data_IF_114673355981
#
_entry.id   IF_114673355981
#
_cell.length_a   1.000
_cell.length_b   1.000
_cell.length_c   1.000
_cell.angle_alpha   90.00
_cell.angle_beta   90.00
_cell.angle_gamma   90.00
#
_symmetry.space_group_name_H-M   'P 1'
#
loop_
_entity.id
_entity.type
_entity.pdbx_description
1 polymer ?
#
# COMPACT_ATOMS: atom_id res chain seq x y z
N UNK A 1 -14.41 42.83 -39.39
CA UNK A 1 -13.78 43.69 -38.47
C UNK A 1 -12.58 43.11 -37.75
N UNK A 2 -11.69 43.28 -37.60
CA UNK A 2 -10.58 42.82 -36.75
C UNK A 2 -10.60 44.58 -36.22
N UNK A 3 -10.73 43.63 -34.85
CA UNK A 3 -10.30 44.83 -33.39
C UNK A 3 -8.91 44.71 -33.22
N UNK A 4 -8.13 46.01 -33.41
CA UNK A 4 -6.70 45.63 -33.12
C UNK A 4 -6.41 46.29 -31.59
N UNK A 5 -6.62 46.01 -30.40
CA UNK A 5 -6.12 46.27 -29.20
C UNK A 5 -4.67 46.25 -29.34
N UNK A 6 -4.10 47.52 -30.01
CA UNK A 6 -2.99 47.47 -30.15
C UNK A 6 -2.07 48.26 -28.92
N UNK A 7 -2.70 49.08 -28.01
CA UNK A 7 -2.33 49.95 -27.15
C UNK A 7 -3.35 50.26 -25.76
N UNK A 8 -3.58 49.21 -25.21
CA UNK A 8 -4.76 49.94 -24.48
C UNK A 8 -4.14 49.09 -22.62
N UNK A 9 -2.85 48.34 -22.58
CA UNK A 9 -2.48 47.99 -21.94
C UNK A 9 -1.09 47.80 -21.59
N UNK A 10 -0.36 49.09 -20.66
CA UNK A 10 0.40 49.08 -20.07
C UNK A 10 0.31 48.78 -18.35
N UNK A 11 0.94 47.72 -18.01
CA UNK A 11 0.62 46.85 -16.91
C UNK A 11 -0.49 45.52 -16.44
N UNK A 12 -0.57 44.92 -15.37
CA UNK A 12 -0.88 44.08 -15.27
C UNK A 12 -2.74 44.09 -15.28
N UNK A 13 -3.23 44.63 -16.47
CA UNK A 13 -4.43 44.67 -17.14
C UNK A 13 -5.07 43.29 -17.50
N UNK A 14 -6.05 42.87 -16.98
CA UNK A 14 -7.02 41.81 -17.16
C UNK A 14 -7.74 42.15 -18.47
N UNK A 15 -8.00 41.09 -19.22
CA UNK A 15 -8.92 41.90 -20.79
C UNK A 15 -10.22 41.02 -20.28
N UNK A 16 -11.60 42.18 -19.61
CA UNK A 16 -12.66 41.33 -19.12
C UNK A 16 -13.67 41.44 -20.79
N UNK A 17 -14.07 40.16 -21.17
CA UNK A 17 -15.51 40.57 -22.20
C UNK A 17 -16.36 39.72 -22.21
N UNK A 18 -17.54 39.86 -22.33
CA UNK A 18 -18.47 39.22 -21.49
C UNK A 18 -19.03 38.00 -22.22
N UNK A 19 -18.34 38.45 -23.92
CA UNK A 19 -18.25 37.28 -24.90
C UNK A 19 -17.04 37.78 -25.84
N UNK A 20 -16.74 36.19 -25.96
CA UNK A 20 -15.39 36.29 -27.12
C UNK A 20 -15.34 34.96 -28.29
N UNK A 21 -16.26 35.79 -29.37
CA UNK A 21 -16.52 34.75 -30.70
C UNK A 21 -14.84 35.23 -31.35
N UNK A 22 -14.33 33.16 -31.94
CA UNK A 22 -13.65 33.03 -32.21
C UNK A 22 -13.77 32.87 -33.86
N UNK A 23 -13.83 33.69 -35.18
CA UNK A 23 -14.01 33.10 -36.36
C UNK A 23 -12.89 32.79 -37.33
N UNK A 24 -11.96 31.87 -37.24
CA UNK A 24 -11.05 31.18 -38.01
C UNK A 24 -11.17 30.40 -38.31
N UNK A 25 -10.73 29.74 -39.41
CA UNK A 25 -10.64 28.27 -39.43
C UNK A 25 -8.87 28.28 -40.50
N UNK A 26 -8.32 29.32 -40.45
CA UNK A 26 -6.81 29.56 -41.34
C UNK A 26 -5.76 29.33 -40.01
N UNK A 27 -4.67 28.85 -40.14
CA UNK A 27 -3.93 28.79 -39.07
C UNK A 27 -3.09 29.84 -39.47
N UNK A 28 -2.52 30.87 -38.22
CA UNK A 28 -2.14 32.15 -38.20
C UNK A 28 -0.62 32.16 -39.14
N UNK A 29 -0.16 33.14 -39.23
CA UNK A 29 1.27 33.43 -39.59
C UNK A 29 1.86 33.81 -38.26
N UNK A 30 3.44 33.43 -38.00
CA UNK A 30 4.01 33.48 -37.30
C UNK A 30 4.46 35.13 -37.19
N UNK A 31 4.23 35.26 -36.22
CA UNK A 31 4.43 37.12 -36.02
C UNK A 31 5.40 37.59 -35.08
N UNK A 32 6.78 37.92 -34.87
CA UNK A 32 8.21 38.52 -34.06
C UNK A 32 7.15 39.11 -33.08
N UNK A 33 7.67 38.02 -31.88
CA UNK A 33 6.95 38.78 -29.80
C UNK A 33 5.49 38.65 -30.10
N UNK A 34 4.67 37.99 -30.50
CA UNK A 34 3.31 37.90 -30.61
C UNK A 34 2.77 36.15 -30.12
N UNK A 35 2.21 36.22 -29.38
CA UNK A 35 1.47 34.69 -29.56
C UNK A 35 -0.01 34.87 -30.21
N UNK A 36 -0.73 33.99 -30.53
CA UNK A 36 -2.30 33.73 -31.10
C UNK A 36 -3.26 33.42 -30.66
N UNK A 37 -4.19 33.03 -30.20
CA UNK A 37 -5.11 32.54 -29.64
C UNK A 37 -6.08 31.81 -31.06
N UNK A 38 -6.54 30.99 -31.74
CA UNK A 38 -7.37 30.56 -32.84
C UNK A 38 -8.25 29.47 -32.67
N UNK A 39 -8.85 29.15 -33.24
CA UNK A 39 -9.88 28.54 -33.48
C UNK A 39 -9.76 27.79 -34.62
N UNK A 40 -10.04 26.21 -34.70
CA UNK A 40 -9.74 25.51 -35.81
C UNK A 40 -11.07 24.34 -35.98
N UNK A 41 -11.33 23.91 -36.66
CA UNK A 41 -12.34 22.21 -36.33
C UNK A 41 -11.32 21.25 -36.25
N UNK A 42 -11.30 19.99 -35.91
CA UNK A 42 -10.86 19.11 -35.31
C UNK A 42 -11.51 17.69 -35.11
N UNK A 43 -11.75 16.84 -35.55
CA UNK A 43 -13.10 16.23 -35.53
C UNK A 43 -14.31 16.20 -35.49
N UNK A 44 -14.76 17.23 -36.18
CA UNK A 44 -16.08 17.84 -35.99
C UNK A 44 -15.97 18.85 -34.93
N UNK A 45 -15.13 19.42 -34.34
CA UNK A 45 -15.39 19.91 -32.76
C UNK A 45 -14.31 21.56 -33.08
N UNK A 46 -15.25 22.11 -32.90
CA UNK A 46 -14.00 23.33 -33.12
C UNK A 46 -13.21 23.85 -31.60
N UNK A 47 -12.12 23.71 -31.84
CA UNK A 47 -11.02 23.58 -30.86
C UNK A 47 -10.00 24.64 -30.65
N UNK A 48 -9.96 25.15 -29.68
CA UNK A 48 -8.75 26.37 -29.61
C UNK A 48 -7.43 25.54 -29.77
N UNK A 49 -6.36 26.61 -30.20
CA UNK A 49 -4.92 26.54 -29.90
C UNK A 49 -4.23 27.59 -29.81
N UNK A 50 -2.99 27.91 -29.36
CA UNK A 50 -2.22 28.87 -29.18
C UNK A 50 -0.80 28.64 -30.21
N UNK A 51 -0.69 29.74 -31.11
CA UNK A 51 0.62 29.60 -32.15
C UNK A 51 1.31 30.51 -31.62
N UNK A 52 2.46 30.36 -31.59
CA UNK A 52 3.62 31.37 -30.89
C UNK A 52 4.79 31.70 -31.92
N UNK A 53 5.80 32.81 -31.97
CA UNK A 53 6.30 33.01 -32.54
C UNK A 53 7.44 32.66 -33.10
N UNK A 54 8.01 31.24 -32.80
CA UNK A 54 8.34 30.19 -33.71
C UNK A 54 7.86 29.57 -34.36
N UNK A 55 6.40 29.50 -34.94
CA UNK A 55 5.66 28.90 -35.59
C UNK A 55 5.21 27.47 -34.76
N UNK A 56 5.40 26.53 -33.66
CA UNK A 56 4.85 26.03 -32.95
C UNK A 56 3.37 26.42 -32.61
N UNK A 57 2.27 25.58 -33.26
CA UNK A 57 0.77 25.20 -32.37
C UNK A 57 0.78 24.38 -31.47
N UNK A 58 0.30 24.62 -30.14
CA UNK A 58 -0.31 23.96 -29.68
C UNK A 58 -1.77 23.83 -28.97
N UNK A 59 -2.18 22.27 -29.23
CA UNK A 59 -3.42 22.45 -28.86
C UNK A 59 -4.04 23.10 -27.38
N UNK A 60 -5.23 23.86 -27.38
CA UNK A 60 -5.31 24.32 -25.70
C UNK A 60 -7.04 23.59 -25.38
N UNK A 61 -7.31 23.35 -25.77
CA UNK A 61 -8.98 22.55 -25.92
C UNK A 61 -8.64 21.18 -26.76
N UNK A 62 -9.20 20.06 -26.28
CA UNK A 62 -9.71 18.92 -27.04
C UNK A 62 -11.21 18.65 -26.81
N UNK A 63 -12.11 18.28 -28.00
CA UNK A 63 -13.43 17.79 -27.58
C UNK A 63 -14.21 19.19 -26.83
N UNK A 64 -13.69 20.15 -26.88
CA UNK A 64 -14.34 21.40 -26.21
C UNK A 64 -14.11 21.23 -24.69
N UNK A 65 -13.34 20.54 -24.31
CA UNK A 65 -12.20 20.69 -23.22
C UNK A 65 -11.06 21.36 -23.30
N UNK A 66 -10.73 21.98 -21.95
CA UNK A 66 -9.25 22.53 -21.93
C UNK A 66 -8.55 21.37 -21.64
N UNK A 67 -6.98 21.37 -22.57
CA UNK A 67 -6.16 20.14 -22.48
C UNK A 67 -5.33 20.45 -21.43
N UNK A 68 -5.38 21.69 -20.21
CA UNK A 68 -4.27 21.54 -19.21
C UNK A 68 -5.31 21.49 -17.86
N UNK A 69 -6.29 20.23 -17.70
CA UNK A 69 -7.20 20.92 -16.23
C UNK A 69 -7.76 19.40 -16.40
N UNK A 70 -7.37 18.20 -16.99
CA UNK A 70 -8.14 16.79 -15.96
C UNK A 70 -6.74 16.27 -15.24
N UNK A 71 -6.90 16.37 -13.90
CA UNK A 71 -6.15 16.30 -12.81
C UNK A 71 -5.68 15.15 -13.09
N UNK A 72 -4.45 15.22 -13.36
CA UNK A 72 -3.35 14.11 -13.40
C UNK A 72 -4.13 12.92 -13.04
N UNK A 73 -4.41 11.90 -13.82
CA UNK A 73 -4.39 10.57 -13.03
C UNK A 73 -2.88 10.02 -12.06
N UNK A 74 -3.15 9.58 -11.03
CA UNK A 74 -1.67 9.31 -10.15
C UNK A 74 -0.80 8.72 -11.32
N UNK A 75 -1.36 7.52 -12.47
CA UNK A 75 -0.44 7.31 -13.57
C UNK A 75 0.25 8.32 -14.32
N UNK A 76 0.22 9.79 -14.68
CA UNK A 76 0.56 10.56 -15.26
C UNK A 76 1.35 11.30 -14.10
N UNK A 77 0.84 11.38 -12.95
CA UNK A 77 2.11 11.83 -12.00
C UNK A 77 3.68 10.67 -11.52
N UNK A 78 3.38 9.42 -12.04
CA UNK A 78 4.24 8.29 -12.15
C UNK A 78 4.92 8.60 -13.68
N UNK A 79 4.49 8.57 -14.53
CA UNK A 79 4.31 8.47 -16.00
C UNK A 79 5.63 9.55 -16.48
N UNK A 80 5.82 10.62 -16.07
CA UNK A 80 6.07 12.02 -16.73
C UNK A 80 7.99 12.30 -15.86
N UNK A 81 8.20 10.99 -15.54
CA UNK A 81 9.80 10.33 -15.85
C UNK A 81 10.86 11.29 -15.64
N UNK A 82 10.66 12.33 -14.56
CA UNK A 82 11.54 12.97 -13.12
C UNK A 82 12.21 11.65 -12.42
N UNK A 83 13.26 11.86 -12.47
CA UNK A 83 14.11 10.87 -11.37
C UNK A 83 13.14 11.31 -9.80
N UNK A 84 12.82 10.60 -9.37
CA UNK A 84 11.87 10.07 -8.06
C UNK A 84 10.99 10.97 -7.49
N UNK A 85 9.72 11.69 -8.75
CA UNK A 85 9.19 12.92 -8.54
C UNK A 85 7.69 11.58 -7.62
N UNK A 86 7.97 10.93 -8.60
CA UNK A 86 6.88 10.08 -8.10
C UNK A 86 6.80 9.12 -7.06
N UNK A 87 7.52 8.47 -6.54
CA UNK A 87 7.77 7.76 -5.39
C UNK A 87 6.99 7.94 -3.84
N UNK A 88 7.46 9.35 -3.68
CA UNK A 88 7.17 9.93 -2.34
C UNK A 88 5.49 10.60 -2.99
N UNK A 89 4.48 9.70 -1.52
CA UNK A 89 3.22 10.57 -1.06
C UNK A 89 3.54 11.35 -0.08
N UNK A 90 4.03 12.66 -0.22
CA UNK A 90 4.17 13.41 1.30
C UNK A 90 2.15 14.09 1.13
N UNK A 91 2.03 13.25 2.68
CA UNK A 91 0.58 14.01 2.94
C UNK A 91 1.14 15.30 4.19
N UNK A 92 0.71 16.27 3.76
CA UNK A 92 1.04 17.59 4.02
C UNK A 92 -0.05 17.74 5.50
N UNK A 93 -1.45 17.38 5.15
CA UNK A 93 -2.36 17.90 5.41
C UNK A 93 -3.16 16.37 5.73
N UNK A 94 -3.31 15.43 6.58
CA UNK A 94 -4.22 14.23 6.98
C UNK A 94 -3.44 13.02 6.16
N UNK A 95 -4.18 11.98 6.74
CA UNK A 95 -3.59 10.87 5.95
C UNK A 95 -3.90 10.50 4.87
N UNK A 96 -3.35 9.72 4.13
CA UNK A 96 -3.04 9.08 2.94
C UNK A 96 -4.30 7.53 2.96
N UNK A 97 -5.96 7.91 2.82
CA UNK A 97 -6.25 6.75 2.15
C UNK A 97 -6.68 5.88 0.84
N UNK A 98 -5.97 4.49 1.23
CA UNK A 98 -6.22 4.08 -0.16
C UNK A 98 -7.36 2.97 -0.06
N UNK A 99 -8.05 3.60 -1.18
CA UNK A 99 -9.49 2.75 -0.51
C UNK A 99 -9.74 2.41 -2.42
N UNK A 100 -9.99 0.93 -2.15
CA UNK A 100 -10.28 0.40 -3.76
C UNK A 100 -11.54 -0.63 -3.47
N UNK A 101 -12.28 -0.27 -4.80
CA UNK A 101 -13.57 -0.76 -4.50
C UNK A 101 -13.27 -2.67 -5.20
N UNK A 102 -11.88 -2.88 -5.04
CA UNK A 102 -12.16 -4.34 -5.76
C UNK A 102 -11.37 -4.91 -4.23
N UNK A 103 -10.91 -6.33 -4.22
CA UNK A 103 -9.67 -7.07 -3.96
C UNK A 103 -8.69 -6.98 -3.14
N UNK A 104 -8.10 -5.80 -3.66
CA UNK A 104 -6.72 -5.87 -3.23
C UNK A 104 -6.43 -4.26 -3.08
N UNK A 105 -6.15 -3.34 -1.91
CA UNK A 105 -6.16 -2.33 -2.24
C UNK A 105 -4.27 -1.87 -2.15
N UNK A 106 -3.48 -2.90 -1.74
CA UNK A 106 -1.97 -2.64 -1.75
C UNK A 106 -1.55 -3.60 -2.00
N UNK A 107 -0.91 -3.64 -3.45
CA UNK A 107 0.31 -4.92 -3.45
C UNK A 107 1.95 -4.25 -3.77
N UNK A 108 2.06 -5.07 -2.47
CA UNK A 108 3.82 -4.47 -2.37
C UNK A 108 4.77 -5.80 -2.99
N UNK A 109 5.57 -5.51 -4.09
CA UNK A 109 6.38 -6.67 -4.32
C UNK A 109 7.63 -6.53 -4.13
N UNK A 110 7.92 -5.95 -2.44
CA UNK A 110 9.13 -5.68 -2.03
C UNK A 110 8.72 -5.75 -0.46
N UNK A 111 9.85 -4.74 -0.08
CA UNK A 111 9.47 -4.88 1.88
C UNK A 111 8.61 -3.67 1.98
N UNK A 112 7.89 -3.48 3.27
CA UNK A 112 7.48 -3.19 3.57
C UNK A 112 7.78 -2.53 5.14
N UNK A 113 8.13 -0.90 4.76
CA UNK A 113 8.86 -0.86 6.06
C UNK A 113 8.07 0.02 7.34
N UNK A 114 8.31 -0.13 8.50
CA UNK A 114 7.31 0.83 9.40
C UNK A 114 7.96 1.59 9.89
N UNK A 115 8.06 2.98 10.34
CA UNK A 115 8.50 3.01 11.40
C UNK A 115 8.55 3.15 12.61
N UNK A 116 9.26 3.29 13.65
CA UNK A 116 8.94 3.32 15.46
C UNK A 116 7.70 4.29 15.23
N UNK A 117 6.68 3.82 16.21
CA UNK A 117 5.71 4.28 16.92
C UNK A 117 5.24 4.32 18.25
N UNK A 118 4.58 4.90 19.12
CA UNK A 118 4.40 4.85 19.67
C UNK A 118 2.74 3.68 20.25
N UNK A 119 2.43 3.54 21.13
CA UNK A 119 1.24 2.31 20.83
C UNK A 119 0.02 3.08 20.44
N UNK A 120 -0.40 2.81 19.03
CA UNK A 120 -1.33 3.42 18.60
C UNK A 120 -3.14 3.75 19.74
N UNK A 121 -3.42 5.00 18.97
CA UNK A 121 -5.04 5.40 19.68
C UNK A 121 -6.24 3.98 19.27
N UNK A 122 -6.84 3.11 19.69
CA UNK A 122 -7.45 1.97 19.13
C UNK A 122 -8.70 2.79 18.64
N UNK A 123 -9.23 2.01 17.43
CA UNK A 123 -10.25 3.01 16.61
C UNK A 123 -11.26 1.79 16.21
N UNK A 124 -12.32 1.58 16.78
CA UNK A 124 -13.80 1.09 16.42
C UNK A 124 -13.39 0.77 14.99
N UNK A 125 -13.74 -1.08 14.70
CA UNK A 125 -13.68 -1.66 13.90
C UNK A 125 -12.15 -1.72 13.30
N UNK A 126 -11.21 -1.39 14.00
CA UNK A 126 -9.96 -1.29 13.38
C UNK A 126 -9.18 -2.07 14.04
N UNK A 127 -8.27 -2.87 13.27
CA UNK A 127 -7.11 -3.00 14.00
C UNK A 127 -5.94 -2.48 13.28
N UNK A 128 -4.52 -2.41 13.78
CA UNK A 128 -3.24 -1.82 13.68
C UNK A 128 -2.26 -2.76 13.62
N UNK A 129 -0.81 -3.00 11.94
CA UNK A 129 0.12 -3.32 12.87
C UNK A 129 1.31 -2.57 12.85
N UNK A 130 1.61 -2.41 13.99
CA UNK A 130 3.21 -1.27 14.16
C UNK A 130 4.17 -1.81 14.68
N UNK A 131 5.22 -0.82 13.95
CA UNK A 131 6.83 -1.24 15.02
C UNK A 131 6.97 -0.06 16.38
N UNK A 132 7.40 -0.88 17.23
CA UNK A 132 8.10 -0.21 18.74
C UNK A 132 9.41 -0.62 19.03
N UNK A 133 10.24 -0.07 19.73
CA UNK A 133 11.15 -0.20 20.34
C UNK A 133 10.95 -1.20 21.73
N UNK A 134 11.80 -2.68 22.02
CA UNK A 134 11.86 -3.02 23.23
C UNK A 134 12.92 -3.23 23.04
N UNK A 135 13.78 -3.35 24.77
CA UNK A 135 14.79 -3.69 25.15
C UNK A 135 16.38 -3.60 23.55
N UNK A 136 16.30 -2.75 23.29
CA UNK A 136 17.11 -1.68 21.63
C UNK A 136 16.28 -3.05 20.35
N UNK A 137 15.41 -3.73 19.92
CA UNK A 137 14.65 -4.12 18.98
C UNK A 137 13.73 -3.97 18.72
N UNK A 138 13.49 -3.09 17.37
CA UNK A 138 12.41 -3.04 16.76
C UNK A 138 11.54 -4.43 16.70
N UNK A 139 10.18 -4.49 17.29
CA UNK A 139 9.42 -5.37 17.29
C UNK A 139 8.25 -4.81 16.66
N UNK A 140 7.50 -5.92 15.90
CA UNK A 140 5.82 -5.89 15.81
C UNK A 140 5.07 -6.24 16.53
N UNK A 141 3.83 -5.37 16.47
CA UNK A 141 3.07 -5.72 17.16
C UNK A 141 1.60 -5.14 16.57
N UNK A 142 0.65 -5.99 16.60
CA UNK A 142 -1.02 -6.38 16.45
C UNK A 142 -1.36 -5.20 17.61
N UNK A 143 -2.58 -4.06 17.16
CA UNK A 143 -3.51 -3.58 17.88
C UNK A 143 -4.93 -3.95 17.49
N UNK A 144 -5.50 -4.73 18.45
CA UNK A 144 -7.13 -5.30 18.26
C UNK A 144 -8.21 -4.25 17.87
N UNK A 145 -9.40 -4.09 17.74
CA UNK A 145 -10.18 -2.99 17.64
C UNK A 145 -11.41 -2.49 19.26
N UNK A 146 -10.14 -3.19 20.15
CA UNK A 146 -10.70 -3.04 21.45
C UNK A 146 -9.31 -2.68 21.98
N UNK A 147 -8.37 -2.54 21.74
CA UNK A 147 -6.96 -1.44 22.12
C UNK A 147 -6.02 -2.68 23.01
N UNK A 148 -6.61 -4.19 22.67
CA UNK A 148 -5.67 -5.14 23.27
C UNK A 148 -4.31 -5.50 22.09
N UNK A 149 -2.96 -5.39 22.44
CA UNK A 149 -2.19 -5.29 22.00
C UNK A 149 -1.30 -6.70 22.38
N UNK A 150 -0.80 -7.10 20.93
CA UNK A 150 -0.17 -8.47 20.67
C UNK A 150 1.29 -8.02 20.08
N UNK A 151 2.34 -8.80 20.83
CA UNK A 151 3.88 -8.76 20.42
C UNK A 151 3.57 -9.89 19.73
N UNK A 152 3.99 -9.47 18.25
CA UNK A 152 4.25 -10.05 17.09
C UNK A 152 5.85 -10.97 16.56
N UNK A 153 6.73 -10.32 17.28
CA UNK A 153 7.95 -10.59 16.84
C UNK A 153 8.66 -10.19 18.36
N UNK A 154 10.02 -11.60 18.69
CA UNK A 154 10.55 -10.84 20.03
C UNK A 154 12.33 -11.21 19.39
N UNK A 155 13.18 -10.65 19.95
CA UNK A 155 14.15 -10.26 19.59
C UNK A 155 14.34 -10.21 18.43
N UNK A 156 13.39 -9.75 17.20
CA UNK A 156 13.35 -10.26 15.78
C UNK A 156 13.19 -11.30 15.10
N UNK A 157 12.54 -12.35 15.88
CA UNK A 157 11.98 -13.38 15.24
C UNK A 157 10.23 -13.46 15.99
N UNK A 158 9.53 -14.14 15.30
CA UNK A 158 8.51 -14.05 15.08
C UNK A 158 8.07 -14.98 16.72
N UNK A 159 6.86 -14.55 17.50
CA UNK A 159 6.67 -14.98 18.58
C UNK A 159 5.83 -15.66 18.21
N UNK A 160 5.84 -17.02 18.68
CA UNK A 160 5.36 -18.31 18.89
C UNK A 160 5.13 -18.57 20.46
N UNK A 161 4.31 -18.49 20.66
CA UNK A 161 3.33 -18.62 21.58
C UNK A 161 3.64 -20.14 22.03
N UNK A 162 4.87 -21.02 21.67
CA UNK A 162 5.06 -22.16 21.64
C UNK A 162 4.75 -22.53 23.24
N UNK A 163 3.19 -23.37 23.34
CA UNK A 163 2.71 -24.08 24.62
C UNK A 163 3.78 -25.31 24.57
N UNK A 164 4.67 -25.30 25.69
CA UNK A 164 5.66 -26.43 25.94
C UNK A 164 5.07 -27.54 26.82
N UNK A 165 4.05 -28.33 26.15
CA UNK A 165 3.54 -29.53 27.14
C UNK A 165 4.29 -30.26 27.22
N UNK A 166 5.20 -30.53 28.32
CA UNK A 166 5.94 -31.94 28.60
C UNK A 166 4.60 -32.84 28.91
N UNK A 167 4.53 -33.84 28.10
CA UNK A 167 3.87 -35.41 28.86
C UNK A 167 5.37 -36.21 29.25
N UNK A 168 5.29 -36.00 30.83
CA UNK A 168 6.18 -37.38 31.59
C UNK A 168 5.44 -38.61 31.35
N UNK A 169 5.87 -39.71 30.84
CA UNK A 169 5.23 -40.80 31.10
C UNK A 169 6.64 -41.73 31.77
N UNK A 170 5.95 -41.85 32.74
CA UNK A 170 6.78 -43.05 34.01
C UNK A 170 5.99 -44.54 33.16
N UNK A 171 7.21 -45.42 33.36
CA UNK A 171 6.87 -46.79 32.96
C UNK A 171 7.69 -47.41 33.77
N UNK A 172 7.23 -48.22 34.88
CA UNK A 172 7.15 -48.64 36.13
C UNK A 172 8.05 -49.71 35.71
N UNK A 173 9.40 -49.99 35.56
CA UNK A 173 10.18 -50.81 35.20
C UNK A 173 10.66 -51.76 36.37
N UNK A 174 9.54 -51.89 37.83
CA UNK A 174 10.23 -52.63 38.41
C UNK A 174 8.71 -53.67 38.79
N UNK A 175 7.91 -53.70 38.32
CA UNK A 175 7.03 -54.96 37.81
C UNK A 175 7.61 -55.61 36.58
N UNK A 176 8.04 -56.21 36.39
CA UNK A 176 8.70 -57.44 35.80
C UNK A 176 7.20 -58.13 34.94
N UNK A 177 7.01 -57.87 33.70
CA UNK A 177 5.65 -58.49 33.23
C UNK A 177 5.03 -59.64 34.16
N UNK A 178 4.14 -59.17 34.86
CA UNK A 178 3.37 -59.67 35.38
C UNK A 178 1.98 -60.86 34.78
N UNK A 179 2.28 -61.05 33.54
CA UNK A 179 1.58 -62.17 32.94
C UNK A 179 0.26 -61.43 32.62
N UNK A 180 -0.28 -60.32 33.25
CA UNK A 180 -1.61 -60.12 33.04
C UNK A 180 -2.03 -58.53 32.57
N UNK A 181 -0.78 -57.70 33.00
CA UNK A 181 -1.43 -56.17 33.02
C UNK A 181 -1.35 -55.73 31.54
N UNK A 182 -1.13 -56.16 30.39
CA UNK A 182 -1.42 -56.16 28.72
C UNK A 182 -0.34 -54.73 29.08
N UNK A 183 0.90 -54.76 28.92
CA UNK A 183 1.73 -53.55 28.99
C UNK A 183 3.67 -53.91 28.59
N UNK A 184 3.13 -55.03 27.16
CA UNK A 184 4.21 -55.20 26.56
C UNK A 184 4.99 -54.41 26.04
N UNK A 185 6.07 -54.43 25.58
CA UNK A 185 6.64 -53.06 24.76
C UNK A 185 6.30 -53.15 23.65
N UNK A 186 5.74 -54.16 22.84
CA UNK A 186 4.66 -54.14 21.98
C UNK A 186 3.28 -52.57 22.27
N UNK A 187 3.01 -53.11 23.00
CA UNK A 187 1.29 -52.61 23.58
C UNK A 187 1.77 -50.73 24.11
N UNK A 188 2.51 -50.52 24.61
CA UNK A 188 3.45 -49.45 24.65
C UNK A 188 3.71 -48.83 23.62
N UNK A 189 4.76 -49.04 22.47
CA UNK A 189 4.63 -48.61 21.12
C UNK A 189 3.67 -48.29 20.53
N UNK A 190 2.69 -49.43 20.88
CA UNK A 190 1.03 -49.27 19.94
C UNK A 190 0.43 -47.91 20.44
N UNK A 191 0.29 -47.93 21.79
CA UNK A 191 -0.10 -46.72 22.52
C UNK A 191 0.74 -45.29 22.33
N UNK A 192 1.46 -45.40 22.26
CA UNK A 192 2.30 -44.19 21.86
C UNK A 192 1.86 -44.02 20.09
N UNK A 193 2.02 -44.53 19.43
CA UNK A 193 1.27 -44.54 18.13
C UNK A 193 -0.03 -44.00 17.97
N UNK A 194 -0.93 -44.52 18.61
CA UNK A 194 -1.96 -43.95 18.54
C UNK A 194 -1.65 -42.46 19.85
N UNK A 195 -1.25 -42.09 20.37
CA UNK A 195 -1.42 -40.73 20.82
C UNK A 195 -1.04 -39.83 19.57
N UNK A 196 0.13 -40.08 18.91
CA UNK A 196 1.28 -39.13 17.91
C UNK A 196 -0.38 -39.24 17.04
N UNK A 197 -0.81 -39.83 16.23
CA UNK A 197 -1.98 -40.15 15.92
C UNK A 197 -3.13 -38.70 16.41
N UNK A 198 -3.37 -38.89 17.85
CA UNK A 198 -4.39 -37.98 18.34
C UNK A 198 -3.96 -36.81 18.87
N UNK A 199 -2.24 -36.11 18.33
CA UNK A 199 -1.87 -35.20 18.52
C UNK A 199 -2.11 -33.81 17.19
N UNK A 200 -2.31 -32.51 17.46
CA UNK A 200 -2.47 -31.41 16.24
C UNK A 200 -0.98 -31.58 15.67
N UNK A 201 -0.75 -31.56 14.46
CA UNK A 201 0.32 -31.51 13.60
C UNK A 201 0.75 -30.15 14.07
N UNK A 202 0.51 -29.44 14.80
CA UNK A 202 0.89 -27.77 15.06
C UNK A 202 1.69 -27.43 16.46
N UNK A 203 1.59 -28.89 17.08
CA UNK A 203 2.67 -28.80 18.14
C UNK A 203 3.80 -29.46 18.39
N UNK A 204 5.29 -28.47 18.23
CA UNK A 204 6.50 -29.29 18.71
C UNK A 204 6.43 -29.49 19.97
N UNK A 205 6.63 -31.47 20.35
CA UNK A 205 6.37 -32.10 21.24
C UNK A 205 8.36 -32.71 21.91
N UNK A 206 8.72 -32.03 22.57
CA UNK A 206 10.19 -33.48 22.77
C UNK A 206 9.49 -34.64 23.75
N UNK A 207 9.37 -35.56 23.42
CA UNK A 207 9.26 -37.01 24.07
C UNK A 207 10.53 -37.26 24.43
N UNK A 208 11.05 -37.28 25.90
CA UNK A 208 12.09 -38.32 26.53
C UNK A 208 11.75 -39.39 27.12
N UNK A 209 11.94 -40.63 27.05
CA UNK A 209 11.97 -42.03 27.82
C UNK A 209 13.25 -41.97 28.61
N UNK A 210 13.11 -41.77 29.74
CA UNK A 210 14.11 -42.16 30.94
C UNK A 210 14.03 -43.47 31.60
N UNK A 211 14.78 -44.35 31.16
CA UNK A 211 15.03 -45.76 32.44
C UNK A 211 15.83 -45.51 33.74
N UNK A 212 14.88 -45.57 34.88
CA UNK A 212 15.55 -45.56 35.74
C UNK A 212 15.95 -46.96 36.00
N UNK A 213 17.74 -47.46 35.81
CA UNK A 213 18.38 -48.03 36.36
C UNK A 213 18.31 -48.11 38.01
N UNK A 214 17.63 -48.83 38.44
CA UNK A 214 18.12 -49.13 40.20
C UNK A 214 18.86 -50.24 39.88
#
# INVERSE_FOLDING_TARGET
>A
MSIKIDQIFGGDNAIRLDYLTIDGYNDPTATSNTGTIYAKDIDGYTELFYFDDYSNSIQVTSKGSIIGGTGNTLDQAYDQGGAGAGRIITADSGAVMIDANGAEALNIDGYLSLDEIIDPTGVSNKGFIYSKDIEDYTELFYMDNYGNIIQITDQGTVYSNSTTASVQYYVDGTAGSDSNDGLSWGNAKATMNGMFAIIPLNIFHNTSINCRNR
#
